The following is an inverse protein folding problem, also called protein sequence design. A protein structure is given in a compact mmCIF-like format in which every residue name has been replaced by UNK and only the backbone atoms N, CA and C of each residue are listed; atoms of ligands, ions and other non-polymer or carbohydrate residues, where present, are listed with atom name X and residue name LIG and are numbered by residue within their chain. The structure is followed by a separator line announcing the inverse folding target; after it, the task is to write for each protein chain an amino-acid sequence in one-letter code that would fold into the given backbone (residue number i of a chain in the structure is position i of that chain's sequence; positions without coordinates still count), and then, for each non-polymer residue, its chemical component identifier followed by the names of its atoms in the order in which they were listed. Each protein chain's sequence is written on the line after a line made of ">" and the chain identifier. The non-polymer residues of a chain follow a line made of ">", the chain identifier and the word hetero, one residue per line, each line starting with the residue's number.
data_IF_713613876899
#
_entry.id   IF_713613876899
#
_cell.length_a   1.000
_cell.length_b   1.000
_cell.length_c   1.000
_cell.angle_alpha   90.00
_cell.angle_beta   90.00
_cell.angle_gamma   90.00
#
_symmetry.space_group_name_H-M   'P 1'
#
loop_
_entity.id
_entity.type
_entity.pdbx_description
1 polymer ?
#
# COMPACT_ATOMS: atom_id res chain seq x y z
N UNK A 1 5.96 71.65 10.17
CA UNK A 1 6.63 70.58 10.06
C UNK A 1 6.52 69.85 10.88
N UNK A 2 5.61 68.75 10.14
CA UNK A 2 5.55 67.29 11.62
C UNK A 2 6.27 66.46 10.62
N UNK A 3 7.50 65.83 10.98
CA UNK A 3 7.82 64.92 10.27
C UNK A 3 7.14 63.25 10.67
N UNK A 4 6.63 62.36 9.73
CA UNK A 4 5.80 61.37 9.81
C UNK A 4 7.29 60.31 9.61
N UNK A 5 7.93 59.55 10.78
CA UNK A 5 8.74 58.57 10.81
C UNK A 5 7.64 57.15 9.88
N UNK A 6 8.10 56.59 8.95
CA UNK A 6 7.84 55.62 8.26
C UNK A 6 8.25 54.21 9.03
N UNK A 7 8.15 53.38 9.67
CA UNK A 7 8.54 52.26 10.16
C UNK A 7 8.48 51.09 8.94
N UNK A 8 9.58 50.94 8.32
CA UNK A 8 9.34 49.60 7.45
C UNK A 8 9.42 48.57 8.12
N UNK A 9 7.98 47.52 7.89
CA UNK A 9 8.23 46.38 9.03
C UNK A 9 8.51 45.46 7.16
N UNK A 10 9.79 44.96 7.58
CA UNK A 10 10.43 43.83 6.88
C UNK A 10 9.99 42.73 7.26
N UNK A 11 8.66 41.98 6.00
CA UNK A 11 8.22 40.62 6.42
C UNK A 11 8.89 39.77 5.92
N UNK A 12 10.17 38.84 6.65
CA UNK A 12 10.95 38.02 6.29
C UNK A 12 10.14 37.20 5.89
N UNK A 13 9.67 36.83 4.53
CA UNK A 13 9.16 35.26 4.04
C UNK A 13 9.79 34.28 4.29
N UNK A 14 9.70 33.75 5.42
CA UNK A 14 10.80 32.81 5.33
C UNK A 14 9.74 31.40 4.71
N UNK A 15 10.58 31.04 3.63
CA UNK A 15 10.13 29.87 2.81
C UNK A 15 10.27 28.67 3.63
N UNK A 16 9.34 28.16 4.03
CA UNK A 16 9.36 27.12 4.82
C UNK A 16 10.26 25.58 3.46
N UNK A 17 11.07 25.85 3.17
CA UNK A 17 12.24 25.11 2.64
C UNK A 17 11.85 23.47 3.11
N UNK A 18 10.55 22.51 2.28
CA UNK A 18 10.45 21.57 2.84
C UNK A 18 12.05 20.63 3.22
N UNK A 19 12.26 20.47 4.41
CA UNK A 19 13.24 20.08 4.87
C UNK A 19 13.38 18.59 4.36
N UNK A 20 14.02 18.51 3.58
CA UNK A 20 14.88 17.12 3.23
C UNK A 20 15.80 16.45 4.10
N UNK A 21 15.10 15.31 4.47
CA UNK A 21 16.16 14.23 5.50
C UNK A 21 16.41 13.21 5.51
N UNK A 22 17.70 12.70 6.36
CA UNK A 22 18.11 11.05 5.93
C UNK A 22 17.02 10.58 6.89
N UNK A 23 16.86 9.19 6.68
CA UNK A 23 16.27 8.46 7.54
C UNK A 23 17.14 6.79 7.06
N UNK A 24 16.79 5.43 7.96
CA UNK A 24 16.98 4.47 7.62
C UNK A 24 15.86 3.90 8.55
N UNK A 25 16.00 2.12 7.88
CA UNK A 25 14.86 1.14 8.59
C UNK A 25 15.83 -0.51 8.23
N UNK A 26 15.66 -1.29 8.94
CA UNK A 26 16.27 -2.17 9.10
C UNK A 26 15.72 -3.61 9.68
N UNK A 27 15.86 -4.45 8.69
CA UNK A 27 14.89 -6.01 9.24
C UNK A 27 15.76 -6.77 10.25
N UNK A 28 17.14 -6.39 10.59
CA UNK A 28 18.03 -7.37 11.32
C UNK A 28 18.72 -8.47 10.39
N UNK A 29 19.74 -9.16 11.00
CA UNK A 29 20.32 -10.37 10.19
C UNK A 29 20.04 -11.34 9.63
N UNK A 30 20.06 -11.89 8.35
CA UNK A 30 19.31 -12.66 8.03
C UNK A 30 17.79 -12.04 7.03
N UNK A 31 17.24 -10.85 7.64
CA UNK A 31 16.22 -10.32 7.41
C UNK A 31 15.31 -10.98 8.17
N UNK A 32 15.39 -11.05 9.51
CA UNK A 32 14.36 -11.77 10.46
C UNK A 32 13.51 -11.01 10.93
N UNK A 33 13.19 -9.84 10.66
CA UNK A 33 12.24 -8.83 11.23
C UNK A 33 11.30 -7.87 10.22
N UNK A 34 10.10 -8.30 10.18
CA UNK A 34 9.15 -7.02 9.63
C UNK A 34 9.39 -5.87 10.26
N UNK A 35 9.19 -4.59 9.43
CA UNK A 35 9.38 -3.27 10.03
C UNK A 35 8.50 -2.42 9.59
N UNK A 36 7.61 -1.73 10.54
CA UNK A 36 6.74 -1.36 9.86
C UNK A 36 6.92 0.52 10.35
N UNK A 37 6.85 1.28 9.03
CA UNK A 37 7.61 2.56 9.20
C UNK A 37 6.30 3.56 9.05
N UNK A 38 6.44 4.95 9.32
CA UNK A 38 5.36 6.11 9.35
C UNK A 38 6.81 6.96 8.85
N UNK A 39 5.83 8.05 7.77
CA UNK A 39 7.16 9.26 7.02
C UNK A 39 6.74 9.62 8.52
N UNK A 40 5.71 10.31 9.14
CA UNK A 40 5.99 11.28 10.21
C UNK A 40 6.64 11.02 11.57
N UNK A 41 6.39 9.67 12.11
CA UNK A 41 7.12 8.79 13.15
C UNK A 41 8.19 8.07 13.23
N UNK A 42 8.87 7.66 12.47
CA UNK A 42 9.64 6.73 12.04
C UNK A 42 9.34 5.24 12.11
N UNK A 43 10.27 4.48 12.42
CA UNK A 43 9.68 3.39 12.85
C UNK A 43 8.60 2.75 13.85
N UNK A 44 7.89 2.43 13.46
CA UNK A 44 6.25 2.28 14.47
C UNK A 44 6.56 1.05 15.09
N UNK A 45 6.98 -0.12 14.58
CA UNK A 45 7.18 -1.60 15.26
C UNK A 45 7.86 -2.16 14.31
N UNK A 46 8.15 -2.89 15.05
CA UNK A 46 9.54 -3.83 14.77
C UNK A 46 8.98 -5.41 15.10
N UNK A 47 8.83 -6.50 14.56
CA UNK A 47 8.45 -7.82 14.69
C UNK A 47 8.96 -8.65 13.83
N UNK A 48 9.42 -10.08 14.42
CA UNK A 48 10.07 -11.09 14.21
C UNK A 48 9.07 -11.59 12.90
N UNK A 49 9.67 -12.10 11.58
CA UNK A 49 8.79 -12.83 10.71
C UNK A 49 8.60 -14.15 10.37
N UNK A 50 8.81 -14.71 11.64
CA UNK A 50 8.74 -16.26 11.81
C UNK A 50 8.15 -17.25 12.19
N UNK A 51 7.11 -15.90 13.20
CA UNK A 51 6.19 -16.42 14.04
C UNK A 51 4.69 -16.94 13.96
N UNK A 52 4.59 -16.68 12.49
CA UNK A 52 3.32 -16.95 11.84
C UNK A 52 2.84 -17.20 10.13
N UNK A 53 2.32 -18.14 10.05
CA UNK A 53 2.19 -18.82 8.66
C UNK A 53 0.92 -18.34 7.75
N UNK A 54 0.08 -17.72 8.44
CA UNK A 54 -1.70 -17.45 7.61
C UNK A 54 -1.64 -16.26 8.33
N UNK A 55 -2.03 -15.07 7.53
CA UNK A 55 -2.68 -13.85 7.75
C UNK A 55 -4.27 -13.95 7.20
N UNK A 56 -5.23 -13.75 8.13
CA UNK A 56 -6.53 -13.48 7.94
C UNK A 56 -7.23 -11.99 7.91
N UNK A 57 -7.74 -11.47 6.90
CA UNK A 57 -8.24 -10.61 6.11
C UNK A 57 -9.41 -9.79 7.29
N UNK A 58 -8.94 -8.83 8.53
CA UNK A 58 -9.93 -8.09 8.72
C UNK A 58 -11.11 -7.62 8.00
N UNK A 59 -12.45 -7.62 8.69
CA UNK A 59 -13.54 -6.84 8.37
C UNK A 59 -14.56 -7.40 7.69
N UNK A 60 -15.68 -7.29 7.28
CA UNK A 60 -16.77 -8.01 6.99
C UNK A 60 -16.32 -8.57 5.54
N UNK A 61 -16.24 -7.91 4.70
CA UNK A 61 -16.09 -8.55 3.45
C UNK A 61 -14.89 -8.56 2.94
N UNK A 62 -13.52 -9.04 3.88
CA UNK A 62 -12.40 -9.12 3.46
C UNK A 62 -12.64 -10.52 3.48
N UNK A 63 -12.28 -11.19 2.60
CA UNK A 63 -12.26 -12.44 1.67
C UNK A 63 -10.57 -13.53 1.92
N UNK A 64 -9.59 -12.35 2.13
CA UNK A 64 -8.58 -12.52 1.66
C UNK A 64 -7.50 -13.37 3.24
N UNK A 65 -7.03 -14.01 2.62
CA UNK A 65 -5.97 -15.25 2.77
C UNK A 65 -5.10 -15.24 2.67
N UNK A 66 -3.87 -14.74 3.59
CA UNK A 66 -2.27 -14.45 2.82
C UNK A 66 -1.24 -16.13 3.69
N UNK A 67 -0.42 -16.10 3.19
CA UNK A 67 0.54 -17.24 3.56
C UNK A 67 1.65 -16.23 3.71
N UNK A 68 2.60 -16.63 4.79
CA UNK A 68 4.08 -16.47 4.93
C UNK A 68 4.83 -17.28 3.55
N UNK A 69 5.11 -16.76 2.33
CA UNK A 69 5.18 -17.43 1.16
C UNK A 69 6.77 -17.35 1.19
N UNK A 70 7.53 -16.56 2.18
CA UNK A 70 8.95 -15.98 1.65
C UNK A 70 9.67 -17.48 1.32
N UNK A 71 10.14 -17.93 0.19
CA UNK A 71 10.93 -18.91 -0.14
C UNK A 71 12.18 -18.97 0.04
N UNK A 72 12.79 -19.08 1.32
CA UNK A 72 13.94 -19.51 1.36
C UNK A 72 15.08 -18.59 1.89
N UNK A 73 15.51 -18.32 3.23
CA UNK A 73 16.84 -18.88 3.64
C UNK A 73 16.56 -19.89 5.15
N UNK A 74 17.68 -20.89 5.45
CA UNK A 74 17.68 -21.44 6.22
C UNK A 74 16.89 -20.66 8.15
N UNK A 75 16.18 -21.23 8.33
CA UNK A 75 15.63 -21.23 10.02
C UNK A 75 14.18 -20.27 9.90
N UNK A 76 14.11 -20.14 8.77
CA UNK A 76 12.64 -19.71 8.19
C UNK A 76 11.32 -20.08 8.57
N UNK A 77 10.62 -20.08 9.16
CA UNK A 77 9.03 -20.41 9.58
C UNK A 77 8.14 -19.95 8.42
N UNK A 78 8.91 -20.19 7.38
CA UNK A 78 8.27 -20.10 5.36
C UNK A 78 6.53 -20.93 5.62
N UNK A 79 5.73 -21.26 4.58
CA UNK A 79 5.12 -22.17 4.06
C UNK A 79 4.51 -21.89 2.69
N UNK A 80 4.83 -23.21 2.40
CA UNK A 80 4.17 -23.36 0.61
C UNK A 80 2.71 -24.10 0.96
N UNK A 81 1.92 -23.28 0.74
CA UNK A 81 0.39 -23.74 0.30
C UNK A 81 0.25 -24.72 -0.73
N UNK A 82 -0.01 -26.03 -0.74
CA UNK A 82 -0.59 -27.31 -1.46
C UNK A 82 -1.98 -27.20 -2.11
N UNK A 83 -2.55 -26.46 -2.38
CA UNK A 83 -3.93 -27.13 -2.95
C UNK A 83 -4.14 -28.80 -3.03
N UNK A 84 -5.13 -29.29 -2.25
CA UNK A 84 -5.50 -30.97 -2.51
C UNK A 84 -6.59 -30.82 -3.92
N UNK A 85 -6.52 -31.17 -4.97
CA UNK A 85 -7.10 -31.23 -6.38
C UNK A 85 -8.31 -31.81 -6.01
N UNK A 86 -9.72 -30.68 -6.14
CA UNK A 86 -10.95 -31.20 -6.06
C UNK A 86 -11.74 -30.06 -4.85
N UNK A 87 -13.16 -30.45 -4.70
CA UNK A 87 -13.51 -29.43 -4.00
C UNK A 87 -14.15 -30.36 -2.84
N UNK A 88 -13.60 -31.89 -2.49
CA UNK A 88 -14.31 -32.68 -1.68
C UNK A 88 -13.64 -32.31 -0.08
N UNK A 89 -14.61 -32.06 0.88
CA UNK A 89 -13.84 -31.71 2.34
C UNK A 89 -14.31 -32.80 3.26
N UNK A 90 -14.98 -33.59 2.41
CA UNK A 90 -15.21 -34.94 3.19
C UNK A 90 -13.76 -35.80 3.25
N UNK A 91 -13.09 -35.61 2.56
CA UNK A 91 -11.91 -35.68 2.46
C UNK A 91 -10.95 -35.44 4.03
N UNK A 92 -11.36 -34.14 4.64
CA UNK A 92 -10.37 -34.35 5.70
C UNK A 92 -10.22 -34.88 6.85
N UNK A 93 -11.11 -36.67 7.25
CA UNK A 93 -10.31 -37.45 7.99
C UNK A 93 -9.50 -38.23 7.30
N UNK A 94 -9.63 -38.51 5.85
CA UNK A 94 -9.04 -39.24 4.96
C UNK A 94 -8.39 -38.62 3.95
N UNK A 95 -7.40 -37.43 4.58
CA UNK A 95 -6.43 -36.52 4.15
C UNK A 95 -5.33 -37.33 3.68
N UNK A 96 -5.27 -37.73 1.71
CA UNK A 96 -4.41 -37.93 1.22
C UNK A 96 -3.12 -37.04 0.50
N UNK A 97 -1.77 -37.23 0.72
CA UNK A 97 -0.97 -36.80 0.41
C UNK A 97 0.03 -37.16 -0.52
N UNK A 98 -0.45 -38.38 -1.35
CA UNK A 98 0.41 -38.78 -2.47
C UNK A 98 -0.02 -38.39 -3.49
N UNK A 99 1.41 -37.92 -4.24
CA UNK A 99 1.23 -37.19 -4.93
C UNK A 99 1.64 -35.44 -4.82
N UNK A 100 1.28 -35.26 -4.00
CA UNK A 100 1.16 -33.98 -3.86
C UNK A 100 2.44 -32.76 -4.07
N UNK A 101 3.53 -33.62 -4.46
CA UNK A 101 4.65 -32.55 -5.09
C UNK A 101 4.26 -32.01 -6.20
N UNK A 102 3.01 -32.42 -7.25
CA UNK A 102 2.46 -32.31 -8.03
C UNK A 102 1.25 -31.25 -8.63
N UNK A 103 0.86 -30.69 -7.02
CA UNK A 103 -0.76 -30.06 -6.68
C UNK A 103 0.19 -28.54 -7.31
N UNK A 104 -1.25 -27.90 -6.94
CA UNK A 104 -0.87 -26.43 -7.09
C UNK A 104 0.06 -26.15 -5.84
N UNK A 105 1.26 -25.00 -6.00
CA UNK A 105 1.24 -24.30 -4.98
C UNK A 105 0.80 -22.79 -5.16
N UNK A 106 0.29 -22.40 -3.87
CA UNK A 106 -0.20 -20.93 -3.78
C UNK A 106 0.20 -19.80 -3.50
N UNK A 107 0.50 -18.73 -3.95
CA UNK A 107 1.38 -17.77 -3.34
C UNK A 107 0.38 -16.20 -3.05
N UNK A 108 0.59 -15.50 -2.46
CA UNK A 108 -0.04 -14.37 -2.48
C UNK A 108 0.09 -13.26 -3.73
N UNK A 109 -0.67 -12.22 -4.13
CA UNK A 109 -0.65 -11.01 -4.99
C UNK A 109 0.74 -10.00 -3.96
N UNK A 110 1.34 -10.04 -4.61
CA UNK A 110 2.41 -8.74 -4.45
C UNK A 110 2.21 -7.33 -5.08
N UNK A 111 0.93 -7.20 -5.92
CA UNK A 111 0.24 -5.49 -5.74
C UNK A 111 -1.01 -5.42 -5.22
N UNK A 112 -1.84 -6.26 -4.35
CA UNK A 112 -2.28 -5.69 -3.31
C UNK A 112 -2.60 -6.71 -1.94
N UNK A 113 -3.16 -6.31 -0.86
CA UNK A 113 -2.98 -6.81 0.36
C UNK A 113 -4.15 -7.99 0.73
N UNK A 114 -5.65 -7.57 -0.50
CA UNK A 114 -6.41 -8.98 -0.55
C UNK A 114 -6.16 -9.76 -1.02
N UNK A 115 -5.89 -10.13 -1.92
CA UNK A 115 -5.47 -11.13 -2.89
C UNK A 115 -4.39 -11.70 -2.11
N UNK A 116 -5.09 -12.95 -1.29
CA UNK A 116 -4.07 -13.56 -0.85
C UNK A 116 -3.70 -14.90 -1.32
N UNK A 117 -3.46 -16.23 -0.62
CA UNK A 117 -2.90 -17.17 -1.41
C UNK A 117 -4.24 -18.33 -1.48
N UNK A 118 -4.42 -18.09 -0.80
CA UNK A 118 -6.25 -19.36 -0.68
C UNK A 118 -7.07 -18.56 -1.63
N UNK A 119 -7.43 -17.30 -1.61
CA UNK A 119 -8.34 -16.52 -1.94
C UNK A 119 -8.50 -16.22 -3.56
N UNK A 120 -7.49 -17.01 -4.63
CA UNK A 120 -7.22 -16.93 -5.44
C UNK A 120 -7.89 -18.26 -6.30
N UNK A 121 -8.15 -17.88 -7.51
CA UNK A 121 -8.34 -18.85 -9.09
C UNK A 121 -10.14 -19.24 -8.42
N UNK A 122 -10.85 -18.03 -8.38
CA UNK A 122 -12.12 -18.17 -8.44
C UNK A 122 -12.84 -18.71 -9.73
N UNK A 123 -13.42 -19.82 -9.79
CA UNK A 123 -14.42 -20.20 -10.92
C UNK A 123 -16.14 -19.74 -11.16
N UNK A 124 -16.03 -18.72 -10.01
CA UNK A 124 -17.51 -18.19 -10.34
C UNK A 124 -17.31 -16.80 -9.51
N UNK A 125 -18.40 -16.20 -9.27
CA UNK A 125 -18.26 -14.77 -8.66
C UNK A 125 -18.64 -14.93 -7.26
N UNK A 126 -18.98 -16.32 -6.48
CA UNK A 126 -19.67 -16.38 -5.56
C UNK A 126 -18.56 -17.96 -5.34
N UNK A 127 -17.40 -17.67 -5.41
CA UNK A 127 -16.03 -18.73 -5.45
C UNK A 127 -14.96 -17.07 -5.06
N UNK A 128 -14.76 -17.40 -3.82
CA UNK A 128 -13.74 -16.99 -3.24
C UNK A 128 -12.05 -17.51 -3.11
N UNK A 129 -11.94 -18.93 -4.04
CA UNK A 129 -11.13 -19.73 -3.77
C UNK A 129 -11.13 -20.93 -2.86
N UNK A 130 -11.27 -20.13 -1.42
CA UNK A 130 -11.16 -21.30 -0.85
C UNK A 130 -12.89 -21.69 0.02
N UNK A 131 -13.27 -20.42 -0.02
CA UNK A 131 -14.52 -21.15 -0.16
C UNK A 131 -15.96 -20.82 -0.56
N UNK A 132 -17.17 -21.02 -0.68
CA UNK A 132 -18.28 -20.73 -1.67
C UNK A 132 -19.00 -19.53 -0.53
N UNK A 133 -19.17 -18.17 -1.09
CA UNK A 133 -20.61 -17.74 -0.27
C UNK A 133 -21.73 -18.38 -0.94
N UNK A 134 -22.80 -18.28 0.80
CA UNK A 134 -24.01 -18.47 -0.01
C UNK A 134 -24.78 -17.38 0.10
N UNK A 135 -25.68 -17.64 -0.60
CA UNK A 135 -26.64 -15.86 -0.88
C UNK A 135 -27.96 -16.12 0.07
N UNK A 136 -28.27 -17.27 0.45
CA UNK A 136 -29.32 -17.36 1.87
C UNK A 136 -29.25 -16.80 2.79
N UNK A 137 -27.74 -17.69 3.30
CA UNK A 137 -27.01 -17.45 4.74
C UNK A 137 -26.29 -16.67 4.72
N UNK A 138 -25.44 -15.55 3.68
CA UNK A 138 -24.65 -14.84 4.03
C UNK A 138 -23.17 -15.45 4.58
N UNK A 139 -22.91 -16.61 4.32
CA UNK A 139 -21.95 -16.93 4.95
C UNK A 139 -20.67 -17.02 3.42
N UNK A 140 -19.52 -17.43 4.11
CA UNK A 140 -18.72 -17.79 3.15
C UNK A 140 -17.91 -19.50 3.78
N UNK A 141 -18.49 -20.24 3.16
CA UNK A 141 -18.12 -21.90 3.55
C UNK A 141 -16.76 -22.40 2.80
N UNK A 142 -16.37 -22.98 3.91
CA UNK A 142 -14.49 -23.95 3.07
C UNK A 142 -14.91 -24.91 2.01
N UNK A 143 -14.77 -24.82 1.22
CA UNK A 143 -14.82 -25.90 -0.30
C UNK A 143 -13.53 -26.33 -0.36
N UNK A 144 -12.79 -26.55 -0.05
CA UNK A 144 -11.19 -26.69 -0.39
C UNK A 144 -10.53 -27.18 0.76
N UNK A 145 -9.36 -28.30 0.81
CA UNK A 145 -8.44 -28.44 1.53
C UNK A 145 -6.97 -28.20 1.09
N UNK A 146 -6.12 -28.11 1.83
CA UNK A 146 -4.75 -27.80 1.54
C UNK A 146 -4.41 -28.88 2.57
N UNK A 147 -2.38 -29.01 1.99
CA UNK A 147 -0.97 -29.31 2.57
C UNK A 147 -0.48 -27.97 3.09
N UNK A 148 -0.26 -27.75 4.07
CA UNK A 148 0.72 -26.80 4.14
C UNK A 148 2.55 -27.34 5.45
N UNK A 149 3.03 -26.79 4.15
CA UNK A 149 4.19 -27.35 4.08
C UNK A 149 5.38 -26.39 4.67
N UNK A 150 5.66 -25.96 6.33
CA UNK A 150 6.04 -25.24 6.40
C UNK A 150 7.32 -25.25 7.29
N UNK A 151 8.83 -24.82 6.69
CA UNK A 151 10.25 -24.76 6.50
C UNK A 151 10.06 -24.69 8.63
N UNK A 152 10.66 -25.00 9.32
CA UNK A 152 11.00 -24.93 10.52
C UNK A 152 13.07 -25.65 10.37
N UNK A 153 13.76 -24.55 10.47
CA UNK A 153 15.39 -24.71 10.08
C UNK A 153 15.62 -25.73 8.90
N UNK A 154 16.17 -26.58 9.24
CA UNK A 154 16.32 -27.51 7.88
C UNK A 154 15.18 -29.02 7.92
N UNK A 155 14.03 -28.48 8.80
CA UNK A 155 13.61 -29.68 8.77
C UNK A 155 11.68 -28.74 8.17
N UNK A 156 10.78 -29.81 7.62
CA UNK A 156 9.36 -29.10 6.92
C UNK A 156 8.64 -29.97 7.87
N UNK A 157 7.61 -29.37 8.51
CA UNK A 157 6.38 -29.55 9.10
C UNK A 157 5.34 -29.36 8.03
N UNK A 158 4.77 -30.86 8.11
CA UNK A 158 3.60 -30.53 7.16
C UNK A 158 2.05 -30.30 7.76
N UNK A 159 1.55 -30.09 7.90
CA UNK A 159 0.24 -29.51 8.23
C UNK A 159 -1.30 -30.32 7.32
N UNK A 160 -2.10 -30.85 7.53
CA UNK A 160 -3.54 -30.67 6.44
C UNK A 160 -4.44 -29.34 7.33
N UNK A 161 -4.87 -28.71 6.49
CA UNK A 161 -5.16 -27.14 6.45
C UNK A 161 -6.65 -27.15 5.83
N UNK A 162 -7.53 -26.41 6.37
CA UNK A 162 -9.10 -26.20 5.98
C UNK A 162 -9.64 -24.93 6.24
N UNK A 163 -9.73 -24.06 5.65
CA UNK A 163 -10.64 -22.67 6.23
C UNK A 163 -11.62 -22.81 6.37
N UNK A 164 -12.44 -23.10 7.51
CA UNK A 164 -13.84 -23.81 7.62
C UNK A 164 -15.11 -22.93 6.91
N UNK A 165 -14.76 -22.10 7.58
CA UNK A 165 -16.16 -20.82 6.88
C UNK A 165 -15.81 -19.34 7.69
N UNK A 166 -15.86 -18.74 6.98
CA UNK A 166 -16.02 -17.21 7.95
C UNK A 166 -17.71 -16.96 7.37
N UNK A 167 -18.41 -16.15 9.31
CA UNK A 167 -19.47 -16.01 9.38
C UNK A 167 -19.43 -14.66 9.81
N UNK A 168 -19.67 -13.69 9.56
CA UNK A 168 -19.93 -12.02 10.18
C UNK A 168 -18.81 -11.50 10.68
N UNK A 169 -17.97 -11.80 9.83
CA UNK A 169 -16.43 -11.34 9.62
C UNK A 169 -15.57 -12.45 10.37
N UNK A 170 -15.76 -13.33 11.25
CA UNK A 170 -14.98 -14.30 12.39
C UNK A 170 -14.90 -15.17 11.03
N UNK A 171 -13.77 -15.51 11.51
CA UNK A 171 -12.72 -16.82 10.98
C UNK A 171 -12.88 -17.95 10.82
N UNK A 172 -13.55 -19.37 10.73
CA UNK A 172 -12.75 -20.38 11.58
C UNK A 172 -11.57 -20.92 10.70
N UNK A 173 -10.86 -21.44 11.21
CA UNK A 173 -9.50 -22.40 10.22
C UNK A 173 -9.35 -23.74 11.22
N UNK A 174 -9.15 -24.66 10.47
CA UNK A 174 -9.07 -26.18 11.11
C UNK A 174 -7.71 -26.55 10.46
N UNK A 175 -6.67 -27.09 11.52
CA UNK A 175 -5.17 -27.84 11.11
C UNK A 175 -5.26 -28.57 11.61
N UNK A 176 -4.02 -29.68 11.59
CA UNK A 176 -3.44 -31.25 12.37
C UNK A 176 -2.43 -31.44 11.57
N UNK A 177 -1.47 -32.38 12.11
CA UNK A 177 -0.78 -33.03 11.29
C UNK A 177 -1.86 -34.00 10.42
N UNK A 178 -1.02 -34.51 9.50
CA UNK A 178 -1.24 -35.61 8.75
C UNK A 178 -2.09 -36.49 8.89
N UNK A 179 -1.43 -37.57 10.17
CA UNK A 179 -2.24 -38.94 10.86
C UNK A 179 -3.87 -38.12 11.56
N UNK A 180 -3.75 -37.03 11.51
CA UNK A 180 -5.21 -35.86 12.63
C UNK A 180 -5.02 -35.66 14.07
N UNK A 181 -3.20 -36.14 14.24
CA UNK A 181 -2.99 -35.51 15.67
C UNK A 181 -2.65 -33.94 15.94
N UNK A 182 -2.36 -33.04 16.86
CA UNK A 182 -2.51 -32.24 17.24
C UNK A 182 -3.21 -31.51 16.29
N UNK A 183 -4.89 -31.69 16.55
CA UNK A 183 -5.98 -30.94 15.94
C UNK A 183 -6.08 -29.40 16.56
N UNK A 184 -6.15 -28.70 15.78
CA UNK A 184 -6.21 -26.94 16.39
C UNK A 184 -7.41 -26.47 15.62
N UNK A 185 -8.45 -25.87 16.11
CA UNK A 185 -9.52 -25.35 15.26
C UNK A 185 -10.05 -24.27 16.32
N UNK A 186 -9.43 -23.06 15.17
CA UNK A 186 -9.37 -21.40 16.11
C UNK A 186 -10.37 -20.72 15.12
N UNK A 187 -10.81 -19.96 16.10
CA UNK A 187 -12.04 -18.90 15.89
C UNK A 187 -11.40 -17.27 15.96
N UNK A 188 -11.39 -16.84 15.06
CA UNK A 188 -10.65 -15.51 14.68
C UNK A 188 -11.72 -14.22 14.45
N UNK A 189 -12.38 -13.94 16.30
CA UNK A 189 -13.17 -13.08 16.02
C UNK A 189 -12.51 -11.58 15.16
N UNK A 190 -13.37 -10.69 14.40
CA UNK A 190 -12.87 -9.33 13.88
C UNK A 190 -12.91 -8.22 14.90
N UNK A 191 -13.52 -8.93 15.67
CA UNK A 191 -13.72 -6.81 16.85
C UNK A 191 -12.47 -6.80 17.70
N UNK A 192 -11.56 -7.69 18.33
CA UNK A 192 -10.49 -7.15 18.69
C UNK A 192 -9.38 -6.40 18.06
N UNK A 193 -9.57 -7.02 16.63
CA UNK A 193 -8.34 -6.52 15.43
C UNK A 193 -8.88 -5.40 14.37
N UNK A 194 -9.96 -4.86 15.14
CA UNK A 194 -10.82 -4.02 13.96
C UNK A 194 -10.00 -2.87 13.57
N UNK A 195 -8.63 -2.78 13.91
CA UNK A 195 -7.72 -1.43 13.98
C UNK A 195 -6.68 -2.09 12.94
N UNK A 196 -6.13 -3.40 12.52
CA UNK A 196 -5.58 -4.18 11.60
C UNK A 196 -6.09 -4.24 10.76
N UNK A 197 -5.30 -4.94 9.39
CA UNK A 197 -5.40 -5.55 8.11
C UNK A 197 -5.60 -6.72 8.40
N UNK A 198 -5.04 -7.42 8.65
CA UNK A 198 -4.68 -8.78 9.70
C UNK A 198 -4.72 -9.08 10.81
N UNK A 199 -5.26 -10.73 10.78
CA UNK A 199 -5.10 -11.50 11.94
C UNK A 199 -4.44 -12.47 11.62
N UNK A 200 -3.39 -13.06 12.67
CA UNK A 200 -2.37 -14.36 12.17
C UNK A 200 -2.44 -15.11 12.83
N UNK A 201 -1.89 -16.32 12.76
CA UNK A 201 -1.96 -17.54 12.92
C UNK A 201 -0.48 -18.78 12.86
N UNK A 202 -0.16 -18.91 14.03
CA UNK A 202 1.14 -19.50 13.68
C UNK A 202 0.18 -21.22 13.26
N UNK A 203 1.06 -21.67 12.65
CA UNK A 203 0.62 -23.38 12.11
C UNK A 203 1.86 -24.19 13.11
N UNK A 204 2.35 -23.76 13.59
CA UNK A 204 3.86 -24.50 14.52
C UNK A 204 3.04 -24.34 15.80
N UNK A 205 2.97 -23.56 16.38
CA UNK A 205 2.36 -23.40 17.85
C UNK A 205 1.04 -23.37 18.54
N UNK A 206 0.30 -23.11 16.44
CA UNK A 206 -1.37 -22.61 17.40
C UNK A 206 -1.97 -21.67 17.77
N UNK A 207 -1.27 -20.26 17.93
CA UNK A 207 -1.46 -19.56 18.50
C UNK A 207 -2.13 -18.41 17.50
N UNK A 208 -2.76 -17.66 18.16
CA UNK A 208 -3.43 -16.48 17.32
C UNK A 208 -2.08 -15.59 17.00
N UNK A 209 -1.35 -14.67 16.45
CA UNK A 209 -0.72 -13.07 16.53
C UNK A 209 -1.07 -11.91 16.61
N UNK A 210 -1.04 -11.28 17.37
CA UNK A 210 -0.92 -9.78 17.12
C UNK A 210 0.22 -9.01 16.38
N UNK A 211 0.77 -8.84 15.49
CA UNK A 211 1.87 -8.64 14.96
C UNK A 211 1.62 -7.05 14.69
N UNK A 212 0.72 -7.05 13.69
CA UNK A 212 0.83 -5.30 13.04
C UNK A 212 0.36 -4.59 13.99
N UNK A 213 0.69 -3.19 13.46
CA UNK A 213 0.32 -1.53 14.14
C UNK A 213 -1.11 -1.74 13.85
N UNK A 214 -1.87 -0.56 14.09
CA UNK A 214 -3.22 -0.16 13.75
C UNK A 214 -2.78 0.36 12.57
N UNK A 215 -3.64 0.14 11.63
CA UNK A 215 -3.56 0.27 9.94
C UNK A 215 -3.29 2.00 9.51
N UNK A 216 -3.69 2.47 10.32
CA UNK A 216 -3.54 4.15 11.04
C UNK A 216 -2.46 4.67 10.64
N UNK A 217 -1.18 4.06 11.28
CA UNK A 217 -0.08 4.06 12.53
C UNK A 217 0.95 3.86 11.39
N UNK A 218 0.93 3.17 9.87
CA UNK A 218 2.08 2.74 9.63
C UNK A 218 1.76 3.26 8.04
N UNK A 219 2.40 3.26 7.21
CA UNK A 219 2.70 3.89 5.83
C UNK A 219 3.42 2.93 4.77
N UNK A 220 4.43 2.16 4.98
CA UNK A 220 4.83 1.42 4.78
C UNK A 220 5.58 0.10 5.43
N UNK A 221 5.85 -1.26 4.91
CA UNK A 221 6.16 -1.94 6.07
C UNK A 221 7.91 -2.58 5.09
N UNK A 222 9.08 -2.44 5.48
CA UNK A 222 10.06 -3.45 5.08
C UNK A 222 9.84 -5.00 5.70
N UNK A 223 9.69 -5.92 4.38
CA UNK A 223 9.26 -6.99 4.40
C UNK A 223 9.94 -7.79 3.81
N UNK A 224 10.47 -9.17 3.96
CA UNK A 224 10.20 -10.51 3.22
C UNK A 224 9.05 -10.40 2.62
N UNK A 225 9.01 -10.92 1.12
CA UNK A 225 7.95 -11.05 0.33
C UNK A 225 8.45 -12.53 -0.81
N UNK A 226 7.50 -12.92 -1.47
CA UNK A 226 7.48 -14.03 -2.65
C UNK A 226 6.92 -12.82 -3.72
N UNK A 227 8.05 -12.44 -4.32
CA UNK A 227 8.02 -11.74 -5.89
C UNK A 227 7.84 -12.35 -6.64
N UNK A 228 6.73 -11.90 -7.64
CA UNK A 228 6.41 -12.91 -9.00
C UNK A 228 7.59 -11.98 -9.84
N UNK A 229 8.36 -12.98 -10.81
CA UNK A 229 9.44 -12.87 -11.72
C UNK A 229 8.70 -13.15 -13.08
N UNK A 230 8.03 -12.42 -13.80
CA UNK A 230 7.24 -12.94 -15.58
C UNK A 230 8.56 -13.75 -16.25
N UNK A 231 9.73 -13.00 -16.29
CA UNK A 231 10.25 -13.48 -17.07
C UNK A 231 10.95 -15.31 -17.04
N UNK A 232 11.00 -15.43 -15.66
CA UNK A 232 11.74 -17.25 -15.43
C UNK A 232 9.87 -17.75 -14.77
N UNK A 233 8.96 -17.19 -14.78
CA UNK A 233 7.63 -17.76 -14.37
C UNK A 233 7.68 -18.24 -12.70
N UNK A 234 8.03 -17.45 -11.83
CA UNK A 234 8.64 -18.12 -10.92
C UNK A 234 8.43 -17.10 -9.90
N UNK A 235 8.09 -17.35 -8.61
CA UNK A 235 8.32 -16.49 -7.53
C UNK A 235 9.82 -16.60 -6.70
N UNK A 236 10.00 -15.72 -6.19
CA UNK A 236 11.52 -15.53 -5.74
C UNK A 236 11.09 -14.97 -4.22
N UNK A 237 11.87 -15.39 -3.23
CA UNK A 237 12.26 -14.34 -2.20
C UNK A 237 13.02 -12.83 -2.57
N UNK A 238 11.88 -11.95 -1.93
CA UNK A 238 12.92 -10.51 -2.31
C UNK A 238 12.67 -10.10 -0.86
N UNK A 239 13.47 -9.19 -0.31
CA UNK A 239 13.39 -7.63 0.40
C UNK A 239 12.96 -7.08 -0.23
N UNK A 240 12.01 -6.01 0.28
CA UNK A 240 11.54 -4.97 0.06
C UNK A 240 10.64 -4.05 0.88
N UNK A 241 9.82 -2.96 -0.07
CA UNK A 241 8.72 -2.29 0.70
C UNK A 241 7.51 -2.35 -0.09
N UNK A 242 6.77 -3.25 1.03
CA UNK A 242 4.86 -3.10 0.53
C UNK A 242 4.67 -1.91 1.43
N UNK A 243 4.03 -0.70 0.66
CA UNK A 243 2.88 0.27 1.14
C UNK A 243 1.58 0.00 1.82
N UNK A 244 1.13 0.04 2.70
CA UNK A 244 0.16 -0.05 3.70
C UNK A 244 -1.18 -0.09 3.01
N UNK A 245 -2.94 -0.36 2.97
CA UNK A 245 -3.49 -0.52 2.17
C UNK A 245 -4.08 1.11 2.75
N UNK A 246 -4.52 1.65 1.20
CA UNK A 246 -5.02 2.70 0.83
C UNK A 246 -3.90 3.98 1.01
N UNK A 247 -2.51 3.63 1.04
CA UNK A 247 -1.47 4.15 0.57
C UNK A 247 -1.32 4.06 -0.89
N UNK A 248 -0.97 5.15 -1.74
CA UNK A 248 -0.62 4.89 -3.66
C UNK A 248 0.66 5.63 -3.79
N UNK A 249 1.40 4.93 -4.81
CA UNK A 249 2.80 5.37 -4.95
C UNK A 249 3.34 5.41 -6.57
N UNK A 250 3.75 6.63 -6.69
CA UNK A 250 4.36 6.70 -8.06
C UNK A 250 6.02 6.27 -7.74
N UNK A 251 6.25 5.22 -9.14
CA UNK A 251 7.85 5.26 -9.50
C UNK A 251 8.24 6.32 -10.64
N UNK A 252 9.49 7.05 -10.44
CA UNK A 252 10.05 8.04 -11.47
C UNK A 252 11.43 7.63 -11.48
N UNK A 253 11.63 7.36 -12.60
CA UNK A 253 13.07 7.07 -13.15
C UNK A 253 14.22 7.90 -14.37
N UNK A 254 15.08 8.04 -14.19
CA UNK A 254 16.38 8.89 -15.04
C UNK A 254 15.62 10.13 -14.83
N UNK A 255 15.31 11.05 -13.46
CA UNK A 255 14.82 12.32 -13.24
C UNK A 255 15.75 12.56 -12.22
N UNK A 256 16.65 13.82 -12.10
CA UNK A 256 17.64 13.92 -10.94
C UNK A 256 16.87 14.20 -9.80
N UNK A 257 17.64 13.18 -8.57
CA UNK A 257 16.77 13.43 -7.22
C UNK A 257 16.45 14.75 -6.77
N UNK A 258 17.18 15.93 -7.34
CA UNK A 258 16.57 17.20 -6.75
C UNK A 258 15.41 17.42 -7.23
N UNK A 259 14.86 16.86 -8.13
CA UNK A 259 13.62 17.06 -8.85
C UNK A 259 12.29 17.43 -7.58
N UNK A 260 11.97 18.35 -6.81
CA UNK A 260 10.90 18.38 -6.31
C UNK A 260 9.44 18.75 -6.59
N UNK A 261 9.91 18.76 -8.26
CA UNK A 261 8.04 18.90 -8.46
C UNK A 261 7.14 17.66 -9.18
N UNK A 262 5.92 17.83 -8.79
CA UNK A 262 4.98 16.58 -9.38
C UNK A 262 4.69 16.83 -10.77
N UNK A 263 5.09 17.01 -11.70
CA UNK A 263 4.71 16.76 -12.64
C UNK A 263 3.50 16.52 -13.65
N UNK A 264 2.86 16.64 -14.42
CA UNK A 264 1.64 16.05 -15.17
C UNK A 264 1.87 14.49 -15.60
N UNK A 265 3.01 13.68 -15.56
CA UNK A 265 3.21 12.66 -15.79
C UNK A 265 3.39 11.52 -14.36
N UNK A 266 3.39 11.93 -13.38
CA UNK A 266 2.94 11.37 -11.98
C UNK A 266 1.54 10.48 -11.84
N UNK A 267 1.76 9.16 -12.51
CA UNK A 267 0.70 8.44 -11.94
C UNK A 267 0.67 7.55 -10.90
N UNK A 268 -0.27 7.80 -9.59
CA UNK A 268 -0.27 7.26 -8.29
C UNK A 268 -0.89 5.41 -8.78
N UNK A 269 -0.07 4.94 -8.38
CA UNK A 269 -0.85 3.10 -8.54
C UNK A 269 -0.98 3.21 -6.99
N UNK A 270 -2.26 2.16 -6.91
CA UNK A 270 -2.34 1.31 -5.39
C UNK A 270 -1.40 0.13 -5.43
N UNK A 271 -1.04 -0.52 -6.41
CA UNK A 271 -0.06 -1.50 -6.53
C UNK A 271 0.97 -1.42 -5.06
N UNK A 272 0.79 -1.95 -4.16
CA UNK A 272 1.61 -2.21 -2.92
C UNK A 272 2.79 -2.16 -2.93
N UNK A 273 3.59 -3.04 -3.92
CA UNK A 273 4.89 -3.19 -4.61
C UNK A 273 5.34 -2.41 -5.16
N UNK A 274 4.86 -1.38 -5.50
CA UNK A 274 5.27 -0.35 -6.71
C UNK A 274 6.67 0.24 -6.27
N UNK A 275 7.14 0.31 -4.48
CA UNK A 275 8.72 0.61 -4.69
C UNK A 275 9.08 -0.74 -4.32
N UNK A 276 8.69 -1.58 -3.64
CA UNK A 276 9.25 -3.01 -4.04
C UNK A 276 10.30 -3.18 -3.61
N UNK A 277 11.16 -4.00 -4.75
CA UNK A 277 12.23 -4.58 -4.15
C UNK A 277 13.25 -3.69 -5.60
N UNK A 278 12.56 -3.19 -5.91
CA UNK A 278 14.02 -3.00 -7.49
C UNK A 278 14.16 -1.12 -7.49
N UNK A 279 13.64 -0.60 -6.29
CA UNK A 279 14.81 0.33 -5.91
C UNK A 279 16.40 -0.26 -5.52
N UNK A 280 16.67 -1.46 -5.77
CA UNK A 280 17.74 -2.03 -5.81
C UNK A 280 18.28 -3.02 -6.55
N UNK A 281 19.44 -2.90 -6.83
CA UNK A 281 19.93 -3.78 -7.97
C UNK A 281 21.39 -4.83 -7.47
N UNK A 282 21.26 -6.14 -8.47
CA UNK A 282 22.68 -6.62 -7.98
C UNK A 282 23.65 -6.13 -8.90
N UNK A 283 24.56 -6.25 -7.57
CA UNK A 283 25.90 -5.55 -8.79
C UNK A 283 26.48 -6.89 -8.94
N UNK A 284 26.71 -7.44 -10.05
CA UNK A 284 27.36 -8.66 -10.37
C UNK A 284 29.27 -8.78 -9.97
N UNK A 285 29.79 -7.19 -10.09
CA UNK A 285 30.79 -7.41 -9.51
C UNK A 285 31.03 -7.76 -8.31
N UNK A 286 30.38 -7.07 -7.30
CA UNK A 286 30.68 -7.53 -6.09
C UNK A 286 29.80 -8.06 -5.41
N UNK A 287 28.86 -8.88 -6.10
CA UNK A 287 27.49 -9.60 -5.47
C UNK A 287 26.63 -8.95 -4.56
N UNK A 288 26.76 -7.57 -4.61
CA UNK A 288 26.19 -6.51 -3.25
C UNK A 288 25.09 -5.95 -4.27
N UNK A 289 23.92 -5.95 -3.65
CA UNK A 289 22.72 -5.05 -3.48
C UNK A 289 23.34 -3.84 -3.40
N UNK A 290 23.13 -2.84 -4.72
CA UNK A 290 23.62 -1.15 -4.80
C UNK A 290 22.14 -0.70 -5.21
N UNK A 291 21.46 0.58 -4.45
CA UNK A 291 20.76 1.68 -4.85
C UNK A 291 20.90 1.97 -6.12
N UNK A 292 19.56 1.80 -6.84
CA UNK A 292 19.44 2.30 -8.10
C UNK A 292 19.73 4.07 -8.41
N UNK A 293 20.28 4.13 -9.29
CA UNK A 293 20.65 5.54 -9.50
C UNK A 293 19.71 6.75 -10.11
N UNK A 294 19.72 8.04 -9.76
CA UNK A 294 18.69 8.60 -10.45
C UNK A 294 16.70 7.81 -9.97
N UNK A 295 16.75 7.11 -9.29
CA UNK A 295 14.95 6.41 -8.72
C UNK A 295 14.55 7.23 -7.68
N UNK A 296 13.69 7.51 -7.70
CA UNK A 296 12.50 8.15 -6.86
C UNK A 296 11.20 8.02 -6.87
N UNK A 297 10.50 8.04 -5.51
CA UNK A 297 9.14 7.23 -5.40
C UNK A 297 8.54 8.75 -4.68
N UNK A 298 7.01 9.01 -4.94
CA UNK A 298 5.93 9.46 -4.79
C UNK A 298 5.44 8.94 -3.93
N UNK A 299 5.22 9.33 -2.63
CA UNK A 299 3.96 8.31 -2.01
C UNK A 299 3.01 8.96 -1.30
N UNK A 300 1.77 8.87 -1.96
CA UNK A 300 0.48 9.98 -1.50
C UNK A 300 -0.26 8.98 -0.03
N UNK A 301 -0.06 9.60 0.91
CA UNK A 301 -0.39 8.78 2.39
C UNK A 301 -2.01 8.65 2.29
N UNK A 302 -2.49 8.29 3.06
CA UNK A 302 -4.30 8.26 3.55
C UNK A 302 -4.77 9.47 4.09
N UNK A 303 -3.82 10.25 4.28
CA UNK A 303 -4.10 11.47 5.24
C UNK A 303 -3.79 12.43 4.27
N UNK A 304 -3.86 12.03 2.85
CA UNK A 304 -3.42 13.16 1.74
C UNK A 304 -2.02 14.20 1.31
N UNK A 305 -1.38 13.78 2.40
CA UNK A 305 0.34 14.46 2.59
C UNK A 305 0.85 13.37 1.25
N UNK A 306 2.09 14.35 0.37
CA UNK A 306 2.61 13.34 -0.60
C UNK A 306 3.97 13.40 0.05
N UNK A 307 4.50 12.73 0.46
CA UNK A 307 6.05 12.49 -0.07
C UNK A 307 7.02 12.13 -0.84
N UNK A 308 8.32 12.74 -1.03
CA UNK A 308 9.41 12.09 -2.08
C UNK A 308 9.92 11.05 -1.01
N UNK A 309 10.40 10.46 -1.69
CA UNK A 309 11.48 9.02 -1.36
C UNK A 309 12.48 8.18 -2.39
N UNK A 310 13.74 8.30 -1.99
CA UNK A 310 15.01 8.02 -2.87
C UNK A 310 15.73 7.40 -1.75
N UNK A 311 16.02 6.40 -1.97
CA UNK A 311 16.82 4.94 -1.39
C UNK A 311 18.39 5.95 -1.86
N UNK A 312 19.05 5.18 -0.80
CA UNK A 312 20.98 6.19 -1.04
C UNK A 312 21.37 4.39 -0.97
N UNK A 313 21.52 3.31 -0.20
CA UNK A 313 22.01 2.01 0.03
C UNK A 313 21.37 0.88 0.44
N UNK A 314 22.01 -0.08 0.62
CA UNK A 314 20.98 -1.50 1.11
C UNK A 314 22.47 -2.46 1.80
N UNK A 315 22.11 -2.17 3.16
CA UNK A 315 22.95 -3.71 3.54
C UNK A 315 22.63 -5.02 3.57
N UNK A 316 23.13 -5.53 2.10
CA UNK A 316 22.85 -6.54 1.81
C UNK A 316 23.68 -7.54 2.31
N UNK A 317 22.94 -8.86 2.54
CA UNK A 317 24.35 -9.99 2.73
C UNK A 317 23.42 -11.16 3.57
N UNK A 318 24.11 -12.52 3.42
CA UNK A 318 24.00 -13.97 3.94
C UNK A 318 24.21 -13.34 5.85
N UNK A 319 25.67 -12.73 5.72
CA UNK A 319 26.28 -12.76 6.78
C UNK A 319 25.58 -11.92 7.90
N UNK A 320 26.50 -12.28 9.46
CA UNK A 320 26.19 -10.94 10.86
C UNK A 320 25.83 -9.69 10.26
N UNK A 321 27.03 -8.98 9.04
CA UNK A 321 26.83 -7.83 8.77
C UNK A 321 25.91 -7.32 7.61
N UNK A 322 25.09 -8.71 7.22
CA UNK A 322 23.85 -8.26 6.59
C UNK A 322 22.58 -7.86 6.72
N UNK A 323 22.36 -6.37 7.47
CA UNK A 323 21.51 -5.94 8.62
C UNK A 323 20.27 -5.78 8.17
N UNK A 324 19.84 -5.99 6.19
CA UNK A 324 19.27 -5.51 5.66
C UNK A 324 18.59 -4.13 5.74
N UNK A 325 19.34 -3.21 6.56
CA UNK A 325 19.39 -1.65 6.51
C UNK A 325 19.39 -0.74 5.24
N UNK A 326 17.88 -0.24 5.01
CA UNK A 326 18.09 0.87 3.76
C UNK A 326 18.08 2.14 4.37
N UNK A 327 19.16 2.56 3.84
CA UNK A 327 19.49 4.17 4.16
C UNK A 327 18.43 5.03 2.93
N UNK A 328 17.76 6.20 3.18
CA UNK A 328 16.64 6.85 2.21
C UNK A 328 17.02 8.42 2.60
N UNK A 329 16.66 9.34 1.61
CA UNK A 329 16.02 10.43 1.85
C UNK A 329 14.66 10.67 1.83
N UNK A 330 14.16 11.39 2.60
CA UNK A 330 12.35 11.99 2.58
C UNK A 330 12.07 13.21 2.68
N UNK A 331 11.58 13.30 2.24
CA UNK A 331 11.10 15.12 2.08
C UNK A 331 9.78 15.01 1.71
N UNK A 332 8.81 16.06 2.15
CA UNK A 332 7.50 16.12 2.51
C UNK A 332 6.93 16.91 0.96
N UNK A 333 6.06 17.15 0.44
CA UNK A 333 6.62 17.91 -1.00
C UNK A 333 5.16 18.97 -0.86
N UNK A 334 3.54 18.60 -0.66
CA UNK A 334 2.42 18.55 -0.05
C UNK A 334 1.57 18.08 0.68
N UNK A 335 0.52 19.02 1.19
CA UNK A 335 -0.40 18.15 1.94
C UNK A 335 -2.05 18.75 0.77
N UNK A 336 -2.37 17.46 0.21
CA UNK A 336 -3.50 17.77 -0.24
C UNK A 336 -4.62 18.12 1.16
N UNK A 337 -5.53 19.17 0.84
CA UNK A 337 -6.57 19.53 1.63
C UNK A 337 -7.64 18.56 1.57
N UNK A 338 -7.46 17.60 2.77
CA UNK A 338 -8.96 17.24 2.54
C UNK A 338 -9.86 17.52 3.36
N UNK A 339 -11.09 18.16 2.34
CA UNK A 339 -12.42 18.38 3.28
C UNK A 339 -13.20 17.38 2.96
N UNK A 340 -13.31 16.70 4.34
CA UNK A 340 -14.24 16.07 4.59
C UNK A 340 -15.13 15.05 3.36
N UNK A 341 -14.94 13.57 3.27
CA UNK A 341 -15.37 12.57 2.32
C UNK A 341 -16.56 12.40 1.99
N UNK A 342 -17.68 13.30 1.17
CA UNK A 342 -18.89 13.57 1.23
C UNK A 342 -18.90 14.60 0.12
N UNK A 343 -17.53 15.66 -0.55
CA UNK A 343 -17.65 16.34 -1.31
C UNK A 343 -17.75 15.50 -2.91
N UNK A 344 -18.44 15.88 -3.48
CA UNK A 344 -18.24 15.32 -4.93
C UNK A 344 -16.94 16.46 -5.92
N UNK A 345 -16.09 16.69 -5.04
CA UNK A 345 -15.04 17.26 -5.66
C UNK A 345 -14.01 17.11 -4.50
N UNK A 346 -13.66 15.83 -5.04
CA UNK A 346 -12.21 15.26 -4.37
C UNK A 346 -11.16 16.28 -4.30
N UNK A 347 -10.61 16.78 -5.20
CA UNK A 347 -9.26 17.45 -5.07
C UNK A 347 -9.70 18.78 -6.39
N UNK A 348 -9.44 20.34 -5.78
CA UNK A 348 -9.35 21.33 -6.72
C UNK A 348 -8.07 22.03 -6.11
N UNK A 349 -7.46 22.40 -6.79
CA UNK A 349 -6.13 23.66 -6.94
C UNK A 349 -5.70 24.22 -8.09
N UNK A 350 -5.09 25.46 -7.80
CA UNK A 350 -4.64 26.46 -9.07
C UNK A 350 -3.01 26.54 -9.37
N UNK A 351 -2.43 26.30 -10.57
CA UNK A 351 -1.08 26.74 -10.70
C UNK A 351 -1.39 27.05 -12.19
N UNK A 352 0.16 28.01 -12.25
CA UNK A 352 0.77 28.35 -11.26
C UNK A 352 -0.04 29.57 -10.52
N UNK A 353 0.40 30.03 -8.85
CA UNK A 353 -0.44 30.99 -8.58
C UNK A 353 1.07 31.42 -7.99
N UNK A 354 1.29 32.70 -7.96
CA UNK A 354 0.92 33.96 -8.76
C UNK A 354 0.87 33.48 -10.79
N UNK A 355 0.02 33.92 -11.20
CA UNK A 355 0.40 33.68 -12.67
C UNK A 355 0.73 34.84 -13.12
N UNK A 356 1.44 34.84 -14.54
CA UNK A 356 1.25 35.92 -15.55
C UNK A 356 0.54 35.76 -16.66
N UNK A 357 -0.53 35.05 -16.36
CA UNK A 357 -1.92 34.71 -17.79
C UNK A 357 -2.63 33.59 -17.36
N UNK A 358 -1.82 32.20 -17.66
CA UNK A 358 -2.55 31.24 -17.90
C UNK A 358 -2.40 30.60 -16.64
N UNK A 359 -3.41 29.91 -16.19
CA UNK A 359 -3.86 29.06 -14.64
C UNK A 359 -4.09 27.65 -14.98
N UNK A 360 -4.00 26.49 -14.52
CA UNK A 360 -3.91 24.94 -14.76
C UNK A 360 -5.12 25.14 -13.34
N UNK A 361 -6.02 24.74 -14.06
CA UNK A 361 -7.10 23.85 -12.84
C UNK A 361 -7.25 22.33 -12.64
N UNK A 362 -6.52 21.91 -11.40
CA UNK A 362 -6.31 20.59 -11.63
C UNK A 362 -8.20 20.37 -10.53
N UNK A 363 -8.35 18.78 -10.53
CA UNK A 363 -9.62 19.02 -10.13
C UNK A 363 -9.62 17.14 -9.45
N UNK A 364 -10.64 16.75 -8.95
CA UNK A 364 -10.87 15.29 -9.14
C UNK A 364 -12.52 15.11 -8.66
N UNK A 365 -13.07 14.96 -9.51
CA UNK A 365 -15.17 14.97 -9.71
C UNK A 365 -15.87 13.56 -9.51
N UNK A 366 -16.65 13.38 -8.94
CA UNK A 366 -16.96 12.13 -9.00
C UNK A 366 -18.23 12.06 -10.01
N UNK A 367 -18.87 13.16 -10.33
CA UNK A 367 -20.08 13.08 -11.05
C UNK A 367 -19.31 13.69 -12.45
N UNK A 368 -20.58 13.40 -13.58
CA UNK A 368 -20.06 14.15 -15.21
C UNK A 368 -20.99 15.47 -15.07
N UNK A 369 -19.86 16.49 -15.72
CA UNK A 369 -20.43 17.44 -15.80
C UNK A 369 -19.71 18.59 -14.39
N UNK A 370 -19.06 19.51 -14.64
CA UNK A 370 -18.62 20.13 -13.68
C UNK A 370 -18.15 22.12 -14.47
N UNK A 371 -18.52 22.70 -13.98
CA UNK A 371 -18.68 24.21 -14.07
C UNK A 371 -17.21 25.10 -13.42
N UNK A 372 -16.47 25.52 -14.14
CA UNK A 372 -15.66 26.96 -13.65
C UNK A 372 -15.78 27.94 -13.66
N UNK A 373 -15.58 29.21 -13.39
CA UNK A 373 -16.06 30.36 -13.07
C UNK A 373 -14.61 30.84 -12.28
N UNK A 374 -14.20 32.27 -12.80
CA UNK A 374 -13.40 33.30 -12.36
C UNK A 374 -13.83 34.39 -11.87
N UNK A 375 -13.64 35.24 -10.95
CA UNK A 375 -14.41 36.35 -10.04
C UNK A 375 -13.29 36.90 -9.55
N UNK A 376 -13.79 38.33 -9.56
CA UNK A 376 -13.25 39.01 -9.23
C UNK A 376 -13.77 39.70 -8.04
N UNK A 377 -12.82 40.80 -7.08
CA UNK A 377 -13.32 40.95 -5.95
C UNK A 377 -14.24 41.16 -4.94
N UNK A 378 -15.49 41.82 -6.13
CA UNK A 378 -16.72 42.16 -6.10
C UNK A 378 -17.84 40.84 -6.25
N UNK A 379 -17.45 39.80 -6.64
CA UNK A 379 -18.31 38.14 -6.64
C UNK A 379 -18.43 38.62 -8.62
N UNK A 380 -17.89 39.70 -8.87
CA UNK A 380 -18.36 39.31 -10.67
C UNK A 380 -17.91 38.54 -11.21
N UNK A 381 -18.76 37.72 -12.37
CA UNK A 381 -18.09 36.34 -12.99
C UNK A 381 -17.15 36.96 -14.03
N UNK A 382 -16.58 37.09 -14.31
CA UNK A 382 -15.40 37.19 -15.69
C UNK A 382 -15.00 36.02 -16.37
N UNK A 383 -14.86 35.01 -16.24
CA UNK A 383 -14.85 33.42 -17.14
C UNK A 383 -15.59 32.47 -16.91
N UNK A 384 -16.16 31.83 -18.01
CA UNK A 384 -16.79 30.46 -17.06
C UNK A 384 -16.94 29.39 -18.09
N UNK A 385 -16.71 28.31 -18.00
CA UNK A 385 -16.47 27.03 -18.50
C UNK A 385 -16.96 25.84 -18.06
N UNK A 386 -17.52 25.25 -19.01
CA UNK A 386 -17.89 24.21 -18.62
C UNK A 386 -17.44 22.99 -19.10
N UNK A 387 -16.89 21.55 -18.11
CA UNK A 387 -16.18 20.68 -18.61
C UNK A 387 -17.16 19.26 -18.20
N UNK A 388 -17.07 18.70 -18.91
CA UNK A 388 -17.44 17.06 -19.75
C UNK A 388 -16.15 15.90 -18.92
N UNK A 389 -16.51 15.34 -17.99
CA UNK A 389 -15.60 14.15 -17.62
C UNK A 389 -15.70 13.67 -16.09
N UNK A 390 -15.57 12.83 -15.46
CA UNK A 390 -14.95 12.51 -14.38
C UNK A 390 -13.60 12.03 -13.72
N UNK A 391 -13.56 11.70 -12.52
CA UNK A 391 -12.14 11.61 -12.05
C UNK A 391 -11.00 12.48 -12.16
N UNK A 392 -10.13 12.48 -11.98
CA UNK A 392 -8.63 13.12 -12.07
C UNK A 392 -9.01 14.67 -13.59
N UNK A 393 -8.75 15.17 -13.64
CA UNK A 393 -9.54 16.33 -14.39
C UNK A 393 -8.24 17.53 -14.72
N UNK A 394 -7.77 18.48 -15.28
CA UNK A 394 -6.58 19.49 -15.62
C UNK A 394 -7.36 20.30 -16.37
N UNK A 395 -7.49 21.55 -16.63
CA UNK A 395 -8.15 22.19 -17.32
C UNK A 395 -7.36 23.99 -17.08
N UNK A 396 -6.78 24.00 -18.46
CA UNK A 396 -5.86 25.47 -18.92
C UNK A 396 -7.06 26.34 -18.64
N UNK A 397 -7.13 28.04 -18.07
CA UNK A 397 -7.68 28.94 -17.87
C UNK A 397 -7.05 30.05 -18.09
N UNK A 398 -7.51 30.82 -19.46
CA UNK A 398 -6.49 31.68 -19.41
C UNK A 398 -6.78 33.39 -18.77
N UNK A 399 -6.46 33.81 -18.09
CA UNK A 399 -6.68 34.68 -17.72
C UNK A 399 -5.47 36.41 -17.99
N UNK A 400 -4.69 35.84 -19.53
CA UNK A 400 -3.91 37.26 -19.72
C UNK A 400 -4.67 38.07 -19.90
N UNK A 401 -5.87 38.40 -20.53
CA UNK A 401 -7.17 39.52 -20.61
C UNK A 401 -7.44 40.35 -19.49
N UNK A 402 -7.07 39.75 -18.46
CA UNK A 402 -7.34 40.54 -16.83
C UNK A 402 -6.51 41.13 -16.05
N UNK A 403 -6.64 42.32 -15.43
CA UNK A 403 -5.71 43.57 -15.01
C UNK A 403 -5.07 42.65 -13.68
N UNK A 404 -3.66 43.17 -13.30
CA UNK A 404 -3.01 42.64 -11.95
C UNK A 404 -3.77 42.34 -11.15
N UNK A 405 -3.72 41.60 -10.09
CA UNK A 405 -4.95 41.56 -8.84
C UNK A 405 -5.15 40.05 -8.43
N UNK A 406 -5.83 40.57 -7.22
CA UNK A 406 -6.63 38.75 -6.89
C UNK A 406 -7.71 38.76 -7.55
N UNK A 407 -7.85 37.27 -8.00
CA UNK A 407 -9.31 36.49 -8.40
C UNK A 407 -9.58 35.57 -7.80
N UNK A 408 -10.81 34.50 -7.70
CA UNK A 408 -10.75 33.78 -7.03
C UNK A 408 -11.76 32.67 -8.34
N UNK A 409 -10.97 31.63 -8.24
CA UNK A 409 -11.85 30.50 -9.46
C UNK A 409 -12.48 29.75 -8.19
N UNK A 410 -13.21 29.12 -8.90
CA UNK A 410 -14.60 28.48 -8.54
C UNK A 410 -14.86 27.29 -9.28
N UNK A 411 -15.12 25.87 -9.07
CA UNK A 411 -15.87 24.99 -9.91
C UNK A 411 -16.92 24.30 -8.74
N UNK A 412 -17.89 23.71 -9.68
CA UNK A 412 -19.20 23.55 -9.17
C UNK A 412 -19.33 22.33 -9.61
N UNK A 413 -19.80 21.31 -9.12
CA UNK A 413 -19.92 19.94 -9.65
C UNK A 413 -21.27 19.29 -8.64
N UNK A 414 -22.73 19.95 -9.02
CA UNK A 414 -23.74 20.00 -8.46
C UNK A 414 -24.06 20.62 -7.44
N UNK A 415 -24.44 20.53 -6.57
CA UNK A 415 -24.44 21.68 -5.29
C UNK A 415 -22.99 21.36 -4.44
N UNK A 416 -22.12 20.55 -4.89
CA UNK A 416 -20.63 21.02 -4.33
C UNK A 416 -19.86 22.08 -4.96
N UNK A 417 -19.63 23.00 -3.95
CA UNK A 417 -18.76 23.82 -4.50
C UNK A 417 -17.28 24.31 -3.56
N UNK A 418 -16.25 24.20 -4.67
CA UNK A 418 -14.64 24.77 -4.23
C UNK A 418 -14.16 25.80 -5.02
N UNK A 419 -13.44 26.45 -4.47
CA UNK A 419 -13.01 27.79 -4.48
C UNK A 419 -11.29 28.05 -4.30
N UNK A 420 -10.28 28.34 -5.10
CA UNK A 420 -9.01 28.94 -5.26
C UNK A 420 -9.06 30.18 -5.43
N UNK A 421 -7.84 30.90 -4.23
CA UNK A 421 -7.54 31.82 -5.01
C UNK A 421 -6.66 32.25 -5.44
N UNK A 422 -6.50 32.87 -6.93
CA UNK A 422 -5.49 33.41 -7.39
C UNK A 422 -4.78 34.71 -7.91
N UNK A 423 -3.40 35.04 -7.83
CA UNK A 423 -2.53 36.50 -7.97
C UNK A 423 -2.51 36.64 -9.83
N UNK A 424 -3.01 37.23 -10.00
CA UNK A 424 -2.34 38.16 -11.71
C UNK A 424 -1.46 38.67 -11.52
N UNK A 425 -0.25 38.98 -12.54
CA UNK A 425 1.13 39.54 -11.62
C UNK A 425 1.36 40.76 -13.58
#
# INVERSE_FOLDING_TARGET
>A
MKRLYFFFSAALAVSAVSAQSTDSIQTGGSYANDVFYSFKNGVVKETVNNDWQLAFGVGMFNVGVRANTTTGTSGDSSVIIYQMPGTDTTKWAAFDTTGFTAWDKLNNSDENWEEGALNQGSASTYDYGWGLYDNTTHQVLGHRLYLAAVKSGSTTIYKKLWIVNKISGAWKVRFANIDGSDLKELTLASAPYNTKNFVYVSLISGNIVDREPAKTEWDFVLTRYAAWQPEASVYYASVGILTNAGVTTSEVRNIPENTTSITDTVTFSSNISTIGADWKQLNNATFKFEAVDSLSYFVKLKNGEIWKLVFKSFASGSSPSGTGRAVFTKSKIMTLGLNSASSSIQTFALYPNPTIGIVNAIFDVTNENSTISVMDISGKTLINQNIVGKGFQNTAIDLSGLSKGIYFVRIANGANISVQKVIVQ
#
